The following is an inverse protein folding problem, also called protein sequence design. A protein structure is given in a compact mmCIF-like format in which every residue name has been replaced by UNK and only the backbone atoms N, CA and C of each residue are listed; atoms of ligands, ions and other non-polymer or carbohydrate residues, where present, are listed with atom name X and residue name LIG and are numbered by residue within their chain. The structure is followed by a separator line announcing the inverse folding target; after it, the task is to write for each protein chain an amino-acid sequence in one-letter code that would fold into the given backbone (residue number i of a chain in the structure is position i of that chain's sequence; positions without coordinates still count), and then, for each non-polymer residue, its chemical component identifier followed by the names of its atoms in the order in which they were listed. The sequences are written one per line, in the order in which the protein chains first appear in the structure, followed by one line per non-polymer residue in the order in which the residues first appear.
data_IF_212470697541
#
_entry.id   IF_212470697541
#
_cell.length_a   1.000
_cell.length_b   1.000
_cell.length_c   1.000
_cell.angle_alpha   90.00
_cell.angle_beta   90.00
_cell.angle_gamma   90.00
#
_symmetry.space_group_name_H-M   'P 1'
#
loop_
_entity.id
_entity.type
_entity.pdbx_description
1 polymer ?
#
# COMPACT_ATOMS: atom_id res chain seq x y z
N UNK A 1 -17.24 7.47 19.01
CA UNK A 1 -16.26 7.38 18.06
C UNK A 1 -15.58 8.47 18.63
N UNK A 2 -14.16 8.47 18.91
CA UNK A 2 -13.00 9.29 19.75
C UNK A 2 -12.30 10.06 18.43
N UNK A 3 -12.10 11.29 18.35
CA UNK A 3 -11.73 12.38 17.59
C UNK A 3 -10.31 11.52 17.16
N UNK A 4 -9.56 11.30 17.82
CA UNK A 4 -8.26 10.41 17.14
C UNK A 4 -8.82 9.07 16.36
N UNK A 5 -9.40 8.58 16.43
CA UNK A 5 -10.02 7.53 15.87
C UNK A 5 -10.32 7.66 14.53
N UNK A 6 -11.23 8.79 14.30
CA UNK A 6 -11.45 9.08 12.91
C UNK A 6 -10.21 9.99 12.31
N UNK A 7 -9.62 11.00 12.96
CA UNK A 7 -7.78 11.36 12.59
C UNK A 7 -7.35 10.01 12.13
N UNK A 8 -6.94 8.92 12.69
CA UNK A 8 -6.26 8.24 11.88
C UNK A 8 -6.87 7.30 10.73
N UNK A 9 -8.20 7.41 11.30
CA UNK A 9 -9.52 6.64 9.63
C UNK A 9 -9.05 7.65 8.70
N UNK A 10 -9.18 9.06 8.55
CA UNK A 10 -8.73 9.75 7.77
C UNK A 10 -7.58 10.00 7.16
N UNK A 11 -6.59 9.90 7.86
CA UNK A 11 -4.90 9.94 7.65
C UNK A 11 -5.00 8.71 6.64
N UNK A 12 -5.11 7.75 7.29
CA UNK A 12 -4.86 6.32 6.09
C UNK A 12 -5.86 6.07 5.45
N UNK A 13 -7.17 6.62 4.97
CA UNK A 13 -7.74 6.94 4.15
C UNK A 13 -7.60 7.87 2.92
N UNK A 14 -6.27 9.01 3.14
CA UNK A 14 -6.01 9.64 2.19
C UNK A 14 -4.66 8.94 1.93
N UNK A 15 -3.91 8.26 2.41
CA UNK A 15 -2.94 7.01 2.03
C UNK A 15 -3.38 6.19 1.40
N UNK A 16 -4.51 5.64 1.54
CA UNK A 16 -4.77 4.34 0.51
C UNK A 16 -5.37 5.38 -1.00
N UNK A 17 -6.15 6.35 -0.94
CA UNK A 17 -6.41 7.03 -1.83
C UNK A 17 -5.07 7.78 -2.64
N UNK A 18 -4.30 7.73 -2.16
CA UNK A 18 -2.90 8.15 -2.97
C UNK A 18 -2.15 6.78 -3.45
N UNK A 19 -2.46 5.90 -2.85
CA UNK A 19 -1.94 4.75 -3.41
C UNK A 19 -1.92 4.24 -4.77
N UNK A 20 -2.47 4.51 -5.59
CA UNK A 20 -2.60 3.96 -7.05
C UNK A 20 -1.59 5.18 -7.76
N UNK A 21 -1.49 6.78 -7.42
CA UNK A 21 -0.56 7.31 -7.99
C UNK A 21 1.08 6.66 -7.61
N UNK A 22 1.00 6.72 -6.25
CA UNK A 22 2.73 5.91 -6.23
C UNK A 22 2.61 4.59 -6.74
N UNK A 23 1.65 3.82 -6.94
CA UNK A 23 1.64 2.80 -7.83
C UNK A 23 2.26 2.84 -9.27
N UNK A 24 1.59 3.99 -9.89
CA UNK A 24 2.06 4.34 -11.12
C UNK A 24 3.98 4.59 -11.24
N UNK A 25 4.22 5.91 -10.32
CA UNK A 25 5.53 6.07 -9.91
C UNK A 25 6.35 4.41 -9.88
N UNK A 26 5.93 3.83 -9.10
CA UNK A 26 6.42 2.61 -8.43
C UNK A 26 7.23 1.77 -9.63
N UNK A 27 5.94 1.26 -10.73
CA UNK A 27 5.75 1.06 -11.81
C UNK A 27 6.79 1.81 -12.66
N UNK A 28 6.61 3.02 -13.26
CA UNK A 28 7.81 3.50 -13.98
C UNK A 28 8.91 3.57 -13.56
N UNK A 29 9.49 3.86 -12.63
CA UNK A 29 10.82 3.58 -12.03
C UNK A 29 11.82 2.02 -12.31
N UNK A 30 10.57 0.81 -11.97
CA UNK A 30 10.95 -0.46 -11.79
C UNK A 30 11.14 -0.78 -13.74
N UNK A 31 10.53 -0.45 -14.73
CA UNK A 31 10.30 -0.25 -15.86
C UNK A 31 11.31 0.55 -16.26
N UNK A 32 12.06 2.22 -15.69
CA UNK A 32 13.25 2.34 -16.15
C UNK A 32 14.73 1.73 -15.57
N UNK A 33 14.17 1.47 -14.67
CA UNK A 33 15.26 0.23 -14.03
C UNK A 33 15.53 -0.91 -14.68
N UNK A 34 15.16 -1.08 -15.85
CA UNK A 34 14.81 -2.39 -16.57
C UNK A 34 14.86 -3.57 -15.84
N UNK A 35 14.28 -3.67 -14.38
CA UNK A 35 13.81 -4.64 -13.53
C UNK A 35 12.88 -5.90 -14.24
N UNK A 36 11.74 -5.47 -14.97
CA UNK A 36 11.35 -6.05 -15.99
C UNK A 36 11.63 -7.18 -16.82
N UNK A 37 13.26 -6.66 -17.20
CA UNK A 37 13.50 -7.95 -18.07
C UNK A 37 13.58 -9.13 -16.95
N UNK A 38 13.55 -8.72 -16.18
CA UNK A 38 14.48 -10.21 -15.05
C UNK A 38 13.21 -10.34 -13.67
N UNK A 39 12.23 -10.08 -14.10
CA UNK A 39 11.12 -10.51 -12.90
C UNK A 39 10.06 -11.24 -14.32
N UNK A 40 9.46 -11.94 -14.18
CA UNK A 40 8.14 -13.09 -15.16
C UNK A 40 6.72 -11.45 -14.42
N UNK A 41 6.11 -11.13 -15.54
CA UNK A 41 5.11 -10.11 -15.20
C UNK A 41 4.11 -10.30 -14.18
N UNK A 42 3.70 -11.79 -13.56
CA UNK A 42 3.45 -11.58 -12.59
C UNK A 42 3.96 -11.03 -11.08
N UNK A 43 5.00 -11.35 -10.93
CA UNK A 43 6.58 -11.70 -9.99
C UNK A 43 6.34 -9.65 -10.01
N UNK A 44 6.65 -8.71 -11.55
CA UNK A 44 7.06 -7.66 -11.80
C UNK A 44 5.53 -6.75 -11.11
N UNK A 45 4.29 -7.35 -11.23
CA UNK A 45 2.74 -6.98 -10.41
C UNK A 45 3.12 -6.77 -9.29
N UNK A 46 3.56 -8.16 -8.74
CA UNK A 46 3.52 -8.26 -7.09
C UNK A 46 4.65 -7.46 -6.38
N UNK A 47 5.43 -7.08 -6.97
CA UNK A 47 6.48 -6.36 -6.27
C UNK A 47 6.42 -4.86 -6.50
N UNK A 48 5.66 -4.38 -7.89
CA UNK A 48 5.35 -3.19 -8.15
C UNK A 48 4.09 -3.02 -6.92
N UNK A 49 2.85 -3.38 -6.69
CA UNK A 49 2.25 -3.26 -5.45
C UNK A 49 2.28 -3.61 -4.27
N UNK A 50 3.86 -4.21 -3.64
CA UNK A 50 4.34 -4.11 -2.81
C UNK A 50 4.83 -3.08 -2.25
N UNK A 51 5.56 -1.96 -3.01
CA UNK A 51 6.09 -1.28 -2.45
C UNK A 51 4.80 -0.11 -2.03
N UNK A 52 3.77 0.48 -2.57
CA UNK A 52 3.28 1.81 -2.25
C UNK A 52 2.43 0.74 -0.75
N UNK A 53 2.23 -0.58 -0.95
CA UNK A 53 1.63 -0.99 0.58
C UNK A 53 2.66 -0.76 2.06
N UNK A 54 4.13 -1.42 1.65
CA UNK A 54 4.93 -1.11 2.52
C UNK A 54 4.99 0.35 3.07
N UNK A 55 5.10 1.47 2.03
CA UNK A 55 4.42 3.09 2.22
C UNK A 55 3.91 3.28 3.26
N UNK A 56 2.40 2.96 2.56
CA UNK A 56 1.39 3.19 3.68
C UNK A 56 1.20 2.60 5.17
N UNK A 57 1.34 1.04 4.89
CA UNK A 57 1.64 0.49 5.94
C UNK A 57 2.57 1.66 7.22
N UNK A 58 3.64 1.55 6.85
CA UNK A 58 4.99 1.93 7.41
C UNK A 58 4.58 3.59 7.68
N UNK A 59 3.67 4.56 7.05
CA UNK A 59 3.19 5.78 7.99
C UNK A 59 2.18 5.29 8.45
N UNK A 60 0.86 4.31 8.51
CA UNK A 60 0.19 4.33 9.05
C UNK A 60 0.46 3.66 10.79
N UNK A 61 1.17 3.34 10.69
CA UNK A 61 1.90 2.18 11.73
C UNK A 61 2.64 3.72 12.43
N UNK A 62 3.93 4.54 11.97
CA UNK A 62 3.84 5.55 12.95
C UNK A 62 2.78 6.27 12.79
N UNK A 63 1.72 6.61 12.74
CA UNK A 63 0.45 7.34 12.99
C UNK A 63 -0.55 6.67 14.02
N UNK A 64 -0.41 5.40 13.91
CA UNK A 64 -1.61 4.74 15.28
C UNK A 64 -0.36 5.06 16.42
N UNK A 65 0.57 4.76 15.83
CA UNK A 65 1.81 4.92 17.50
C UNK A 65 1.79 5.73 17.83
N UNK A 66 1.46 7.14 17.24
CA UNK A 66 1.48 8.81 17.99
C UNK A 66 0.52 8.90 18.72
N UNK A 67 -0.45 8.11 17.98
CA UNK A 67 -2.40 8.36 19.13
C UNK A 67 -1.75 7.13 20.21
N UNK A 68 -0.90 6.21 20.86
CA UNK A 68 -0.76 5.42 21.66
C UNK A 68 -2.04 3.99 21.46
N UNK A 69 -2.27 4.06 20.06
CA UNK A 69 -3.02 2.84 20.07
C UNK A 69 -2.55 1.62 20.96
N UNK A 70 -3.23 0.45 21.31
CA UNK A 70 -2.56 -0.65 21.76
C UNK A 70 -1.98 -1.93 20.56
N UNK A 71 -0.97 -2.09 20.52
CA UNK A 71 0.06 -2.64 19.52
C UNK A 71 -1.00 -3.84 18.80
N UNK A 72 -1.38 -4.64 19.70
CA UNK A 72 -2.95 -5.38 18.94
C UNK A 72 -3.50 -5.17 18.39
N UNK A 73 -3.98 -4.54 18.64
CA UNK A 73 -5.12 -3.31 17.98
C UNK A 73 -4.57 -2.77 16.66
N UNK A 74 -3.32 -2.46 16.20
CA UNK A 74 -2.40 -1.43 15.12
C UNK A 74 -1.87 -2.50 14.56
N UNK A 75 -1.44 -4.03 14.70
CA UNK A 75 -1.12 -5.13 13.82
C UNK A 75 -2.38 -5.60 13.29
N UNK A 76 -4.07 -5.89 13.84
CA UNK A 76 -4.67 -6.44 13.31
C UNK A 76 -5.30 -5.31 12.11
N UNK A 77 -5.37 -4.12 12.58
CA UNK A 77 -6.03 -2.93 10.99
C UNK A 77 -4.81 -2.85 10.63
N UNK A 78 -3.37 -2.68 10.66
CA UNK A 78 -2.64 -2.74 9.73
C UNK A 78 -2.03 -4.08 8.58
N UNK A 79 -2.85 -4.97 9.13
CA UNK A 79 -2.63 -6.52 8.27
C UNK A 79 -4.31 -6.14 7.48
N UNK A 80 -5.40 -6.01 7.91
CA UNK A 80 -6.23 -5.60 7.08
C UNK A 80 -6.12 -4.68 5.88
N UNK A 81 -5.60 -3.67 6.32
CA UNK A 81 -5.23 -2.67 5.50
C UNK A 81 -4.20 -2.99 4.30
N UNK A 82 -3.20 -3.82 4.70
CA UNK A 82 -2.46 -4.38 3.91
C UNK A 82 -2.72 -5.18 2.57
N UNK A 83 -3.19 -6.46 3.37
CA UNK A 83 -4.13 -7.14 2.42
C UNK A 83 -5.02 -6.58 1.45
N UNK A 84 -6.22 -5.86 2.00
CA UNK A 84 -6.87 -4.57 0.85
C UNK A 84 -6.44 -4.11 -0.14
N UNK A 85 -5.49 -3.68 0.44
CA UNK A 85 -4.40 -2.69 -0.55
C UNK A 85 -3.89 -3.57 -1.40
N UNK A 86 -2.60 -4.32 -1.15
CA UNK A 86 -2.47 -5.39 -1.75
C UNK A 86 -3.09 -6.01 -2.68
N UNK A 87 -4.04 -6.50 -2.46
CA UNK A 87 -4.89 -6.86 -3.67
C UNK A 87 -6.03 -6.31 -4.30
N UNK A 88 -6.36 -4.90 -4.21
CA UNK A 88 -6.82 -3.83 -4.86
C UNK A 88 -5.67 -3.35 -6.13
N UNK A 89 -4.68 -3.16 -5.71
CA UNK A 89 -3.43 -3.21 -6.49
C UNK A 89 -3.14 -3.70 -7.43
N UNK A 90 -2.37 -4.79 -6.80
CA UNK A 90 -2.56 -6.03 -7.69
C UNK A 90 -3.81 -6.24 -8.62
N UNK A 91 -4.63 -6.15 -8.46
CA UNK A 91 -6.20 -6.50 -9.34
C UNK A 91 -6.21 -5.32 -10.23
N UNK A 92 -6.03 -4.19 -9.96
CA UNK A 92 -5.74 -3.03 -10.98
C UNK A 92 -4.68 -3.06 -12.10
N UNK A 93 -3.37 -3.39 -11.33
CA UNK A 93 -2.56 -3.61 -12.81
C UNK A 93 -2.67 -4.53 -13.55
N UNK A 94 -3.43 -5.85 -12.87
CA UNK A 94 -3.83 -6.70 -13.73
C UNK A 94 -4.62 -6.56 -14.51
N UNK A 95 -5.42 -5.64 -14.68
CA UNK A 95 -6.82 -5.14 -15.18
C UNK A 95 -5.62 -4.14 -16.49
N UNK A 96 -5.04 -3.32 -16.14
CA UNK A 96 -4.30 -2.65 -16.82
C UNK A 96 -3.62 -3.17 -18.49
N UNK A 97 -3.39 -4.36 -17.87
CA UNK A 97 -2.84 -5.66 -19.05
C UNK A 97 -1.24 -5.86 -19.37
N UNK A 98 -0.46 -4.97 -17.60
CA UNK A 98 1.19 -5.76 -17.66
C UNK A 98 0.82 -6.96 -17.91
N UNK A 99 0.89 -7.24 -18.67
CA UNK A 99 1.01 -9.16 -18.87
C UNK A 99 1.81 -9.28 -20.35
#
# INVERSE_FOLDING_TARGET
MDDESVMIGVTVGILVLLSPLMLYWTVALLDTSGIDRYLPGALFIAVSALVPVIIVCSISFLVMRHYNRPHEWIKKKLTFVAVFLFAALFLLLSMVGFV
#
